data_IF_148140066901
#
_entry.id   IF_148140066901
#
_cell.length_a   1.000
_cell.length_b   1.000
_cell.length_c   1.000
_cell.angle_alpha   90.00
_cell.angle_beta   90.00
_cell.angle_gamma   90.00
#
_symmetry.space_group_name_H-M   'P 1'
#
loop_
_entity.id
_entity.type
_entity.pdbx_description
1 polymer ?
#
# COMPACT_ATOMS: atom_id res chain seq x y z
N UNK A 1 -11.54 -11.25 -67.57
CA UNK A 1 -12.26 -11.29 -66.40
C UNK A 1 -11.25 -10.56 -65.39
N UNK A 2 -11.47 -8.91 -64.49
CA UNK A 2 -12.80 -8.56 -64.73
C UNK A 2 -12.71 -6.78 -65.00
N UNK A 3 -13.11 -6.23 -65.82
CA UNK A 3 -13.97 -5.58 -66.40
C UNK A 3 -14.03 -3.78 -66.24
N UNK A 4 -13.92 -2.93 -67.17
CA UNK A 4 -13.79 -1.34 -67.16
C UNK A 4 -15.24 -1.42 -66.03
N UNK A 5 -15.03 -0.09 -65.65
CA UNK A 5 -16.12 1.03 -65.42
C UNK A 5 -15.85 2.39 -65.06
N UNK A 6 -15.93 3.00 -66.76
CA UNK A 6 -15.49 4.61 -66.75
C UNK A 6 -16.82 4.92 -65.61
N UNK A 7 -16.42 6.37 -64.95
CA UNK A 7 -17.24 7.14 -64.57
C UNK A 7 -16.35 8.56 -63.29
N UNK A 8 -15.97 9.41 -64.12
CA UNK A 8 -16.06 10.81 -63.67
C UNK A 8 -15.83 11.34 -61.86
N UNK A 9 -14.64 12.21 -62.18
CA UNK A 9 -14.96 12.36 -61.14
C UNK A 9 -13.47 13.74 -61.23
N UNK A 10 -13.73 15.06 -61.97
CA UNK A 10 -12.75 16.11 -62.25
C UNK A 10 -12.96 17.35 -61.01
N UNK A 11 -12.96 16.66 -59.78
CA UNK A 11 -13.28 17.68 -58.80
C UNK A 11 -12.52 16.51 -57.25
N UNK A 12 -11.52 17.14 -57.89
CA UNK A 12 -10.59 16.62 -56.26
C UNK A 12 -9.62 17.85 -56.51
N UNK A 13 -9.71 19.07 -57.34
CA UNK A 13 -8.90 20.02 -57.25
C UNK A 13 -9.20 21.16 -56.88
N UNK A 14 -10.21 21.50 -56.51
CA UNK A 14 -11.29 22.14 -56.16
C UNK A 14 -11.65 22.67 -54.26
N UNK A 15 -11.26 21.38 -53.70
CA UNK A 15 -11.34 21.69 -52.41
C UNK A 15 -10.19 22.58 -51.64
N UNK A 16 -10.74 23.27 -50.65
CA UNK A 16 -9.87 24.12 -49.80
C UNK A 16 -9.15 23.27 -49.08
N UNK A 17 -7.50 24.17 -48.72
CA UNK A 17 -6.47 23.19 -47.80
C UNK A 17 -6.96 22.59 -46.31
N UNK A 18 -8.29 23.76 -46.31
CA UNK A 18 -8.26 22.89 -45.02
C UNK A 18 -9.16 21.32 -44.43
N UNK A 19 -9.86 21.37 -45.51
CA UNK A 19 -10.81 19.71 -45.77
C UNK A 19 -9.72 18.74 -46.05
N UNK A 20 -8.83 19.01 -46.80
CA UNK A 20 -7.55 17.89 -47.40
C UNK A 20 -6.81 17.18 -45.90
N UNK A 21 -6.83 18.06 -45.15
CA UNK A 21 -6.42 17.88 -43.61
C UNK A 21 -7.16 16.89 -42.56
N UNK A 22 -8.67 16.65 -42.64
CA UNK A 22 -8.95 16.15 -42.33
C UNK A 22 -9.54 14.64 -42.66
N UNK A 23 -9.33 14.42 -43.93
CA UNK A 23 -9.04 13.01 -44.61
C UNK A 23 -8.33 11.90 -43.95
N UNK A 24 -7.02 12.76 -43.48
CA UNK A 24 -5.52 12.23 -42.79
C UNK A 24 -6.47 11.71 -41.58
N UNK A 25 -7.06 12.30 -40.91
CA UNK A 25 -7.43 11.99 -39.55
C UNK A 25 -8.24 10.52 -39.01
N UNK A 26 -8.71 10.18 -41.17
CA UNK A 26 -10.10 9.06 -40.98
C UNK A 26 -9.28 7.78 -40.80
N UNK A 27 -8.02 7.56 -41.74
CA UNK A 27 -7.01 6.53 -41.81
C UNK A 27 -7.19 5.61 -40.17
N UNK A 28 -7.57 4.70 -40.04
CA UNK A 28 -7.28 3.95 -38.47
C UNK A 28 -5.59 3.57 -38.92
N UNK A 29 -5.09 4.18 -37.54
CA UNK A 29 -3.17 3.91 -37.46
C UNK A 29 -3.34 2.80 -37.26
N UNK A 30 -2.69 1.43 -37.93
CA UNK A 30 -2.54 0.23 -37.98
C UNK A 30 -1.32 0.41 -36.15
N UNK A 31 -2.04 -0.78 -35.63
CA UNK A 31 -1.20 -0.93 -34.03
C UNK A 31 0.60 -0.76 -34.59
N UNK A 32 0.87 -0.66 -33.90
CA UNK A 32 2.46 -0.76 -33.60
C UNK A 32 3.07 -2.09 -33.77
N UNK A 33 3.89 -2.70 -34.76
CA UNK A 33 4.25 -3.78 -34.61
C UNK A 33 5.31 -4.45 -33.38
N UNK A 34 4.48 -5.92 -33.13
CA UNK A 34 5.30 -5.98 -31.85
C UNK A 34 6.89 -5.72 -31.84
N UNK A 35 7.62 -5.76 -30.70
CA UNK A 35 9.09 -5.38 -31.09
C UNK A 35 9.83 -6.69 -30.97
N UNK A 36 10.48 -6.73 -31.37
CA UNK A 36 11.46 -7.95 -32.03
C UNK A 36 11.69 -8.44 -31.32
N UNK A 37 12.30 -10.13 -30.71
CA UNK A 37 12.53 -10.91 -29.62
C UNK A 37 13.74 -10.01 -29.03
N UNK A 38 14.68 -9.30 -30.08
CA UNK A 38 15.96 -8.61 -29.85
C UNK A 38 16.16 -6.97 -29.00
N UNK A 39 15.35 -6.44 -29.17
CA UNK A 39 15.09 -5.51 -28.77
C UNK A 39 14.39 -5.50 -27.12
N UNK A 40 14.13 -6.41 -26.49
CA UNK A 40 13.49 -6.37 -24.95
C UNK A 40 15.18 -6.28 -23.99
N UNK A 41 15.89 -7.14 -24.47
CA UNK A 41 17.04 -7.76 -23.85
C UNK A 41 18.14 -6.42 -23.84
N UNK A 42 17.84 -5.39 -24.78
CA UNK A 42 18.82 -4.04 -24.52
C UNK A 42 18.41 -3.40 -23.64
N UNK A 43 17.16 -3.15 -23.39
CA UNK A 43 16.22 -2.33 -22.09
C UNK A 43 17.27 -2.65 -21.01
N UNK A 44 17.05 -3.82 -20.66
CA UNK A 44 17.54 -4.63 -19.17
C UNK A 44 19.21 -4.03 -18.91
N UNK A 45 19.98 -3.89 -20.07
CA UNK A 45 21.50 -3.65 -19.65
C UNK A 45 21.98 -1.94 -20.00
N UNK A 46 20.79 -1.23 -20.38
CA UNK A 46 21.14 0.05 -20.47
C UNK A 46 21.15 0.58 -19.41
N UNK A 47 22.86 1.52 -18.39
CA UNK A 47 22.65 2.17 -17.36
C UNK A 47 21.69 2.85 -16.91
N UNK A 48 21.71 3.04 -15.48
CA UNK A 48 20.53 3.93 -15.43
C UNK A 48 20.22 5.74 -16.36
N UNK A 49 20.83 6.11 -16.47
CA UNK A 49 21.45 7.54 -17.13
C UNK A 49 20.35 7.63 -18.61
N UNK A 50 20.24 6.33 -18.80
CA UNK A 50 19.60 6.15 -20.66
C UNK A 50 18.40 5.48 -20.36
N UNK A 51 18.15 4.87 -19.62
CA UNK A 51 16.76 4.80 -18.99
C UNK A 51 15.82 6.00 -18.93
N UNK A 52 16.02 6.83 -18.66
CA UNK A 52 15.38 8.24 -17.96
C UNK A 52 15.13 9.11 -19.33
N UNK A 53 16.13 8.93 -19.91
CA UNK A 53 15.39 9.56 -21.62
C UNK A 53 14.17 8.60 -22.49
N UNK A 54 13.80 7.45 -22.47
CA UNK A 54 12.57 6.53 -22.89
C UNK A 54 11.78 6.16 -22.05
N UNK A 55 11.40 6.80 -21.10
CA UNK A 55 9.80 7.23 -20.52
C UNK A 55 9.31 8.33 -21.44
N UNK A 56 8.15 7.63 -22.00
CA UNK A 56 6.75 8.65 -22.68
C UNK A 56 6.74 9.34 -22.01
N UNK A 57 7.15 10.50 -22.41
CA UNK A 57 6.62 12.22 -21.83
C UNK A 57 5.24 11.49 -22.19
N UNK A 58 4.32 11.13 -21.07
CA UNK A 58 2.86 11.60 -21.24
C UNK A 58 2.07 11.14 -19.84
N UNK A 59 1.97 11.52 -18.66
CA UNK A 59 0.54 11.28 -17.81
C UNK A 59 0.56 12.69 -18.21
N UNK A 60 -0.57 13.24 -19.09
CA UNK A 60 -1.16 14.21 -18.91
C UNK A 60 -1.83 14.33 -16.90
N UNK A 61 -1.86 15.39 -16.31
CA UNK A 61 -2.29 15.28 -14.94
C UNK A 61 -3.31 15.55 -15.02
N UNK A 62 -4.17 14.14 -14.57
CA UNK A 62 -5.38 13.64 -14.31
C UNK A 62 -6.02 15.26 -13.26
N UNK A 63 -7.24 15.94 -13.99
CA UNK A 63 -7.24 17.25 -12.56
C UNK A 63 -7.42 16.49 -11.37
N UNK A 64 -6.60 17.12 -10.58
CA UNK A 64 -6.85 17.11 -8.81
C UNK A 64 -8.20 16.99 -8.68
N UNK A 65 -9.09 16.17 -8.44
CA UNK A 65 -10.15 16.25 -7.78
C UNK A 65 -10.21 16.88 -6.63
N UNK A 66 -10.96 17.49 -6.51
CA UNK A 66 -11.16 18.07 -5.36
C UNK A 66 -11.36 17.56 -3.93
N UNK A 67 -10.23 17.48 -3.31
CA UNK A 67 -10.29 16.69 -2.02
C UNK A 67 -11.18 17.22 -1.00
N UNK A 68 -12.33 16.97 -0.89
CA UNK A 68 -13.45 17.36 -0.02
C UNK A 68 -12.77 17.03 1.55
N UNK A 69 -12.36 18.11 2.78
CA UNK A 69 -11.46 18.27 3.71
C UNK A 69 -13.09 17.17 4.31
N UNK A 70 -12.59 15.79 4.93
CA UNK A 70 -12.80 15.73 6.74
C UNK A 70 -12.84 14.30 6.90
N UNK A 71 -12.79 13.16 6.13
CA UNK A 71 -13.23 11.99 6.34
C UNK A 71 -11.93 11.11 6.09
N UNK A 72 -11.15 10.44 6.94
CA UNK A 72 -10.17 9.78 6.57
C UNK A 72 -10.61 8.20 6.38
N UNK A 73 -9.97 7.62 5.48
CA UNK A 73 -9.73 5.92 4.81
C UNK A 73 -9.91 5.81 5.69
N UNK A 74 -10.66 4.68 5.68
CA UNK A 74 -10.70 3.30 6.51
C UNK A 74 -9.54 2.73 6.85
N UNK A 75 -8.42 2.68 5.99
CA UNK A 75 -7.05 2.35 6.30
C UNK A 75 -6.35 3.14 7.16
N UNK A 76 -6.61 4.68 6.87
CA UNK A 76 -5.52 5.60 7.88
C UNK A 76 -6.14 5.44 9.19
N UNK A 77 -8.06 5.27 9.73
CA UNK A 77 -8.05 4.64 10.69
C UNK A 77 -7.73 3.73 11.54
N UNK A 78 -7.62 2.31 10.75
CA UNK A 78 -6.88 1.57 11.16
C UNK A 78 -5.76 1.62 11.68
N UNK A 79 -5.04 2.37 10.87
CA UNK A 79 -3.46 2.51 11.46
C UNK A 79 -3.26 3.31 12.28
N UNK A 80 -3.83 4.41 12.26
CA UNK A 80 -4.56 5.79 13.84
C UNK A 80 -4.72 4.58 14.87
N UNK A 81 -5.25 3.69 14.93
CA UNK A 81 -5.90 2.98 16.00
C UNK A 81 -4.94 1.98 16.64
N UNK A 82 -4.23 1.34 15.50
CA UNK A 82 -2.71 0.78 16.16
C UNK A 82 -1.55 1.62 16.68
N UNK A 83 -1.48 2.38 16.02
CA UNK A 83 -0.71 3.39 16.52
C UNK A 83 -0.73 4.02 18.02
N UNK A 84 -2.37 4.92 18.13
CA UNK A 84 -2.07 4.92 19.63
C UNK A 84 -2.26 3.22 20.38
N UNK A 85 -2.67 2.58 20.17
CA UNK A 85 -2.69 1.27 21.10
C UNK A 85 -1.07 1.11 21.44
N UNK A 86 -0.35 0.80 20.14
CA UNK A 86 1.38 0.67 20.39
C UNK A 86 2.22 2.01 21.37
N UNK A 87 1.35 3.21 21.07
CA UNK A 87 1.96 4.50 22.02
C UNK A 87 1.60 4.04 23.35
N UNK A 88 -0.06 3.62 23.82
CA UNK A 88 -0.63 3.11 25.15
C UNK A 88 0.28 2.38 25.82
N UNK A 89 0.73 1.25 24.91
CA UNK A 89 1.42 0.32 26.00
C UNK A 89 2.86 0.51 25.77
N UNK A 90 3.42 1.22 24.89
CA UNK A 90 4.65 1.74 25.01
C UNK A 90 5.17 2.26 25.98
N UNK A 91 4.28 3.52 26.33
CA UNK A 91 4.76 4.50 27.05
C UNK A 91 4.23 4.24 28.66
N UNK A 92 3.38 3.20 28.39
CA UNK A 92 3.13 2.21 29.79
C UNK A 92 4.06 1.27 30.46
N UNK A 93 4.70 0.63 29.50
CA UNK A 93 5.87 -0.24 30.36
C UNK A 93 7.26 0.51 29.87
N UNK A 94 7.51 1.43 28.85
CA UNK A 94 8.72 2.41 29.60
C UNK A 94 8.93 2.95 30.91
N UNK A 95 7.28 3.59 31.35
CA UNK A 95 7.31 4.11 32.71
C UNK A 95 7.50 2.96 33.65
N UNK A 96 6.35 1.78 33.67
CA UNK A 96 6.15 1.15 34.48
C UNK A 96 6.41 -0.28 34.19
N UNK A 97 7.82 -0.98 34.15
CA UNK A 97 8.28 -2.61 33.59
C UNK A 97 7.79 -3.37 34.59
N UNK A 98 7.77 -2.89 35.77
CA UNK A 98 6.92 -4.28 36.39
C UNK A 98 5.26 -4.37 36.63
N UNK A 99 4.74 -3.98 35.47
CA UNK A 99 3.46 -3.97 35.35
C UNK A 99 3.46 -5.03 34.71
N UNK A 100 4.01 -5.84 34.29
CA UNK A 100 3.66 -7.67 33.26
C UNK A 100 3.64 -8.07 34.47
N UNK A 101 3.93 -8.00 36.06
CA UNK A 101 3.72 -9.18 37.20
C UNK A 101 2.03 -9.32 37.26
N UNK A 102 1.51 -8.04 36.96
CA UNK A 102 -0.12 -8.22 36.79
C UNK A 102 -0.43 -9.48 35.89
N UNK A 103 0.13 -10.12 35.15
CA UNK A 103 -0.23 -11.19 33.91
C UNK A 103 0.26 -12.18 34.59
N UNK A 104 1.27 -12.26 35.49
CA UNK A 104 1.96 -13.50 35.92
C UNK A 104 3.53 -13.43 35.94
N UNK A 105 3.71 -12.90 35.38
CA UNK A 105 5.58 -12.32 34.79
C UNK A 105 6.51 -12.00 36.18
N UNK A 106 7.04 -12.57 36.22
CA UNK A 106 8.39 -11.85 37.57
C UNK A 106 9.11 -11.01 36.67
N UNK A 107 9.20 -10.12 37.38
CA UNK A 107 10.45 -9.13 36.97
C UNK A 107 11.26 -8.77 37.78
N UNK A 108 12.17 -9.79 37.64
CA UNK A 108 13.19 -9.87 38.82
C UNK A 108 15.04 -9.25 38.08
N UNK A 109 15.36 -7.78 38.80
CA UNK A 109 16.72 -7.09 38.74
C UNK A 109 16.47 -6.59 37.88
N UNK A 110 17.32 -5.16 37.15
CA UNK A 110 17.56 -4.35 36.90
C UNK A 110 17.76 -4.75 35.03
N UNK A 111 18.61 -5.85 34.74
CA UNK A 111 18.31 -5.93 33.50
C UNK A 111 17.28 -6.83 33.14
N UNK A 112 16.48 -7.23 33.24
CA UNK A 112 14.78 -7.77 33.10
C UNK A 112 13.80 -6.57 32.96
N UNK A 113 14.07 -5.14 34.32
CA UNK A 113 13.35 -4.14 33.79
C UNK A 113 14.02 -3.20 32.71
N UNK A 114 15.55 -3.38 32.36
CA UNK A 114 15.71 -2.82 31.20
C UNK A 114 15.11 -2.97 29.48
N UNK A 115 15.31 -4.46 29.90
CA UNK A 115 14.96 -5.17 28.72
C UNK A 115 13.46 -4.97 28.50
N UNK A 116 12.47 -4.95 29.61
CA UNK A 116 10.77 -4.88 28.96
C UNK A 116 10.92 -2.78 28.46
N UNK A 117 11.79 -2.08 28.78
CA UNK A 117 11.60 -0.83 28.49
C UNK A 117 12.22 -1.14 27.03
N UNK A 118 12.96 -1.31 26.74
CA UNK A 118 13.36 -1.91 25.46
C UNK A 118 12.39 -2.01 24.48
N UNK A 119 11.56 -3.46 24.83
CA UNK A 119 10.97 -4.92 24.20
C UNK A 119 9.62 -4.21 24.17
N UNK A 120 9.18 -3.97 25.33
CA UNK A 120 8.15 -3.31 25.61
C UNK A 120 7.08 -1.81 25.64
N UNK A 121 8.82 -1.38 25.57
CA UNK A 121 8.54 0.57 25.70
C UNK A 121 9.31 1.08 24.36
N UNK A 122 10.73 0.99 24.43
CA UNK A 122 10.81 1.46 23.06
C UNK A 122 10.41 1.05 21.61
N UNK A 123 10.60 -0.21 21.74
CA UNK A 123 10.18 -1.08 20.35
C UNK A 123 9.05 -0.73 20.15
N UNK A 124 7.92 -1.02 20.81
CA UNK A 124 6.72 -0.40 20.76
C UNK A 124 6.23 1.26 20.43
N UNK A 125 7.31 2.04 21.19
CA UNK A 125 6.74 3.38 20.62
C UNK A 125 7.60 3.63 18.90
N UNK A 126 8.24 3.20 18.54
CA UNK A 126 9.41 3.27 17.72
C UNK A 126 8.45 2.68 16.53
N UNK A 127 7.55 1.46 16.74
CA UNK A 127 6.78 0.94 15.76
C UNK A 127 5.55 2.13 15.30
N UNK A 128 5.08 2.92 16.94
CA UNK A 128 4.05 4.02 16.62
C UNK A 128 4.27 4.92 15.91
N UNK A 129 5.34 5.35 16.21
CA UNK A 129 5.71 6.28 15.77
C UNK A 129 5.92 6.46 13.89
N UNK A 130 6.35 5.73 13.29
CA UNK A 130 6.23 4.77 12.14
C UNK A 130 4.90 4.57 11.70
N UNK A 131 3.66 4.26 12.07
CA UNK A 131 2.73 3.93 11.57
C UNK A 131 1.92 5.32 11.93
N UNK A 132 2.06 6.31 13.00
CA UNK A 132 1.87 7.52 12.68
C UNK A 132 2.66 8.30 11.42
N UNK A 133 4.16 8.23 11.07
CA UNK A 133 4.39 8.92 9.59
C UNK A 133 3.47 7.74 8.76
N UNK A 134 3.48 7.16 8.98
CA UNK A 134 2.24 6.32 7.54
C UNK A 134 1.25 6.85 7.68
N UNK A 135 0.20 7.53 8.29
CA UNK A 135 -1.16 8.20 8.65
C UNK A 135 -1.35 9.19 8.32
N UNK A 136 0.34 9.68 8.45
CA UNK A 136 0.22 11.31 7.71
C UNK A 136 0.62 11.66 6.33
N UNK A 137 0.78 10.69 5.29
CA UNK A 137 1.03 10.79 4.26
C UNK A 137 0.43 9.60 4.03
N UNK A 138 -0.86 10.01 2.58
CA UNK A 138 -2.15 9.31 1.72
C UNK A 138 -1.21 8.09 1.00
N UNK A 139 0.05 8.67 0.65
CA UNK A 139 0.10 7.70 -0.18
C UNK A 139 1.40 6.01 0.32
N UNK A 140 1.48 6.55 2.22
CA UNK A 140 2.01 5.33 2.54
C UNK A 140 0.85 4.61 3.32
N UNK A 141 -0.85 4.60 2.94
CA UNK A 141 -1.14 4.43 4.13
C UNK A 141 -1.39 2.64 3.50
N UNK A 142 -1.41 2.20 2.45
CA UNK A 142 -1.09 0.88 2.08
C UNK A 142 0.03 0.26 3.00
N UNK A 143 1.40 0.90 2.95
CA UNK A 143 2.50 0.50 3.69
C UNK A 143 2.02 0.44 5.33
N UNK A 144 1.43 1.15 5.61
CA UNK A 144 1.09 1.15 6.98
C UNK A 144 0.21 0.37 7.61
N UNK A 145 -0.87 0.30 6.82
CA UNK A 145 -1.95 -0.48 7.13
C UNK A 145 -1.28 -2.14 7.18
N UNK A 146 -0.75 -2.67 5.80
CA UNK A 146 0.29 -3.87 6.05
C UNK A 146 0.85 -3.74 6.89
N UNK A 147 1.77 -3.23 7.48
CA UNK A 147 2.90 -3.04 8.58
C UNK A 147 2.29 -3.07 9.64
N UNK A 148 0.86 -2.55 10.32
CA UNK A 148 0.13 -2.24 11.41
C UNK A 148 -0.47 -4.01 11.25
N UNK A 149 -0.85 -4.38 9.95
CA UNK A 149 -1.48 -6.09 10.06
C UNK A 149 -0.47 -7.00 10.35
N UNK A 150 0.40 -6.44 10.07
CA UNK A 150 1.27 -7.60 10.09
C UNK A 150 1.88 -7.76 11.75
N UNK A 151 2.17 -6.18 12.48
CA UNK A 151 2.20 -6.59 14.09
C UNK A 151 1.18 -7.03 14.33
N UNK A 152 -0.11 -6.89 14.23
CA UNK A 152 -0.91 -7.23 15.12
C UNK A 152 -1.43 -8.34 14.82
N UNK A 153 -1.05 -8.97 13.78
CA UNK A 153 -1.34 -10.29 13.54
C UNK A 153 -0.28 -11.31 13.93
N UNK A 154 1.25 -11.10 13.95
CA UNK A 154 2.04 -11.73 14.51
C UNK A 154 1.73 -11.82 16.33
N UNK A 155 1.12 -10.50 17.26
CA UNK A 155 0.97 -10.81 18.29
C UNK A 155 -0.42 -11.95 18.63
N UNK A 156 -1.24 -11.66 18.01
CA UNK A 156 -2.72 -12.70 17.68
C UNK A 156 -1.85 -14.21 17.45
N UNK A 157 -0.94 -14.04 16.83
CA UNK A 157 -0.71 -15.63 16.25
C UNK A 157 0.36 -16.35 17.63
N UNK A 158 1.45 -15.54 17.70
CA UNK A 158 1.90 -15.71 19.10
C UNK A 158 0.99 -16.13 20.28
N UNK A 159 0.18 -15.23 20.33
CA UNK A 159 -0.72 -15.26 21.66
C UNK A 159 -1.85 -16.60 21.63
N UNK A 160 -2.24 -16.59 20.01
CA UNK A 160 -2.97 -18.33 19.70
C UNK A 160 -2.16 -19.04 19.76
N UNK A 161 -0.79 -19.45 19.58
CA UNK A 161 0.21 -20.60 19.75
C UNK A 161 0.09 -21.30 21.16
N UNK A 162 0.88 -19.66 21.93
CA UNK A 162 0.96 -19.56 23.35
C UNK A 162 0.12 -20.73 23.97
N UNK A 163 -1.35 -19.97 23.62
CA UNK A 163 -2.40 -20.14 24.35
C UNK A 163 -2.69 -21.97 24.29
N UNK A 164 -2.51 -22.29 22.90
CA UNK A 164 -2.53 -23.75 22.32
C UNK A 164 -1.21 -24.98 23.36
N UNK A 165 -0.19 -23.97 23.50
CA UNK A 165 0.77 -24.68 24.11
C UNK A 165 0.99 -25.03 25.36
N UNK A 166 0.53 -24.11 26.21
CA UNK A 166 0.30 -24.10 27.71
C UNK A 166 -1.28 -24.27 28.20
N UNK A 167 -2.14 -24.98 27.17
CA UNK A 167 -3.35 -25.15 27.54
C UNK A 167 -3.89 -24.59 28.40
N UNK A 168 -4.23 -23.23 27.93
CA UNK A 168 -5.06 -22.43 28.74
C UNK A 168 -4.76 -20.84 28.68
N UNK A 169 -5.64 -19.95 28.98
CA UNK A 169 -4.90 -18.45 28.99
C UNK A 169 -6.18 -17.99 29.98
N UNK A 170 -5.63 -16.82 30.79
CA UNK A 170 -6.79 -15.96 31.75
C UNK A 170 -7.88 -14.77 30.88
N UNK A 171 -8.66 -14.77 31.32
CA UNK A 171 -9.78 -14.14 30.32
C UNK A 171 -9.14 -12.88 29.63
N UNK A 172 -8.18 -11.58 30.45
CA UNK A 172 -7.28 -11.19 29.69
C UNK A 172 -6.72 -11.34 28.12
N UNK A 173 -5.97 -12.54 28.45
CA UNK A 173 -5.32 -13.02 27.53
C UNK A 173 -6.21 -13.05 26.34
N UNK A 174 -7.33 -13.82 26.40
CA UNK A 174 -8.72 -14.08 25.34
C UNK A 174 -9.15 -12.83 24.93
N UNK A 175 -8.93 -11.78 25.80
CA UNK A 175 -9.89 -10.37 25.38
C UNK A 175 -8.82 -9.94 24.12
N UNK A 176 -7.22 -9.88 24.65
CA UNK A 176 -6.34 -9.73 23.77
C UNK A 176 -6.33 -10.33 22.84
N UNK A 177 -6.30 -11.64 22.63
CA UNK A 177 -6.27 -12.49 21.23
C UNK A 177 -7.67 -11.96 20.15
N UNK A 178 -8.93 -11.72 21.09
CA UNK A 178 -9.87 -11.90 20.31
C UNK A 178 -9.79 -9.94 19.60
N UNK A 179 -9.49 -8.77 20.39
CA UNK A 179 -9.30 -7.58 19.79
C UNK A 179 -7.83 -7.57 18.91
N UNK A 180 -7.01 -9.04 18.77
CA UNK A 180 -5.91 -8.71 17.48
C UNK A 180 -6.55 -9.49 16.41
N UNK A 181 -7.32 -10.72 16.63
CA UNK A 181 -8.08 -11.57 15.81
C UNK A 181 -9.16 -10.44 14.58
N UNK A 182 -10.14 -9.64 15.35
CA UNK A 182 -10.91 -8.57 14.50
C UNK A 182 -10.31 -7.32 13.84
N UNK A 183 -9.19 -6.92 14.60
CA UNK A 183 -8.07 -5.49 14.08
C UNK A 183 -7.33 -6.23 12.67
N UNK A 184 -6.96 -7.65 12.80
CA UNK A 184 -6.40 -8.16 11.67
C UNK A 184 -7.57 -8.75 10.25
N UNK A 185 -8.77 -9.02 10.79
CA UNK A 185 -9.45 -9.31 9.92
C UNK A 185 -10.08 -8.24 9.23
N UNK A 186 -10.37 -6.83 9.98
CA UNK A 186 -10.48 -5.30 9.29
C UNK A 186 -10.00 -5.31 7.99
N UNK A 187 -8.07 -5.22 9.01
CA UNK A 187 -7.52 -4.50 7.91
C UNK A 187 -7.52 -5.40 7.01
N UNK A 188 -7.10 -6.77 6.66
CA UNK A 188 -7.03 -7.72 5.91
C UNK A 188 -7.95 -7.79 5.05
N UNK A 189 -9.18 -6.91 5.40
CA UNK A 189 -10.64 -6.88 4.28
C UNK A 189 -10.14 -5.68 3.56
N UNK A 190 -10.02 -4.81 4.06
CA UNK A 190 -9.36 -2.89 3.68
C UNK A 190 -8.36 -3.75 2.64
N UNK A 191 -7.78 -4.38 3.11
CA UNK A 191 -6.39 -4.45 1.65
C UNK A 191 -6.37 -5.27 0.87
N UNK A 192 -7.63 -6.38 1.08
CA UNK A 192 -8.06 -6.85 -0.51
C UNK A 192 -8.70 -6.39 -1.03
N UNK A 193 -9.67 -4.67 -1.03
CA UNK A 193 -10.19 -4.39 -1.31
C UNK A 193 -9.62 -3.05 -2.30
N UNK A 194 -8.73 -2.96 -1.58
CA UNK A 194 -7.35 -2.12 -2.25
C UNK A 194 -7.38 -2.51 -4.08
N UNK A 195 -7.90 -1.64 -4.96
CA UNK A 195 -7.68 -1.66 -6.49
C UNK A 195 -5.80 -1.96 -6.61
N UNK A 196 -6.01 -3.49 -7.35
CA UNK A 196 -4.56 -3.42 -7.71
C UNK A 196 -3.65 -2.58 -8.39
N UNK A 197 -3.32 -1.64 -8.15
CA UNK A 197 -2.53 -0.76 -8.52
C UNK A 197 -2.04 -1.47 -10.02
#
# INVERSE_FOLDING_TARGET
MCQNRSGEAPFLDILPPHCRAQRDCQQPREPPSPPTPGRALVFFFLPHRERAQLEPARRDEAPQGVRLPGMKSADQVLIVIAAVIFTGFGAWFLLKPAALGGIGIEVSGPSARTDIRATYGGFELGVAAFLFWCASRGDWHHVGLVAATLCVAGFGVGRGVGILLEGGATAFMWSLLAVEAVYTACAVWCLTRAPAG
#
